data_IF_567316284710
#
_entry.id   IF_567316284710
#
_cell.length_a   1.000
_cell.length_b   1.000
_cell.length_c   1.000
_cell.angle_alpha   90.00
_cell.angle_beta   90.00
_cell.angle_gamma   90.00
#
_symmetry.space_group_name_H-M   'P 1'
#
loop_
_entity.id
_entity.type
_entity.pdbx_description
1 polymer ?
#
# COMPACT_ATOMS: atom_id res chain seq x y z
N UNK A 1 -46.15 13.86 -22.42
CA UNK A 1 -44.67 13.74 -22.98
C UNK A 1 -43.80 14.15 -21.46
N UNK A 2 -43.68 13.17 -20.84
CA UNK A 2 -42.42 13.61 -19.89
C UNK A 2 -42.00 12.08 -19.02
N UNK A 3 -41.39 11.24 -20.04
CA UNK A 3 -40.85 9.92 -19.25
C UNK A 3 -39.33 10.42 -18.81
N UNK A 4 -38.96 9.97 -17.75
CA UNK A 4 -37.51 9.11 -17.74
C UNK A 4 -36.33 10.08 -17.61
N UNK A 5 -35.45 10.04 -16.99
CA UNK A 5 -34.53 8.95 -16.60
C UNK A 5 -33.53 10.11 -14.70
N UNK A 6 -33.62 9.24 -14.28
CA UNK A 6 -32.72 8.89 -12.95
C UNK A 6 -31.50 9.34 -13.40
N UNK A 7 -30.36 10.05 -13.59
CA UNK A 7 -29.21 10.00 -14.51
C UNK A 7 -28.18 9.53 -13.23
N UNK A 8 -28.36 8.24 -12.44
CA UNK A 8 -27.22 8.07 -11.88
C UNK A 8 -26.02 8.71 -12.44
N UNK A 9 -25.59 9.19 -11.15
CA UNK A 9 -24.11 9.90 -11.27
C UNK A 9 -22.86 9.32 -10.57
N UNK A 10 -23.23 7.97 -11.21
CA UNK A 10 -21.77 6.91 -10.68
C UNK A 10 -20.38 7.75 -10.79
N UNK A 11 -20.28 8.33 -10.49
CA UNK A 11 -18.82 8.93 -10.52
C UNK A 11 -17.64 8.26 -10.64
N UNK A 12 -17.18 8.40 -11.88
CA UNK A 12 -16.17 7.26 -11.65
C UNK A 12 -15.04 7.28 -10.65
N UNK A 13 -14.86 6.39 -9.94
CA UNK A 13 -13.55 5.65 -9.37
C UNK A 13 -12.43 5.95 -10.38
N UNK A 14 -11.64 6.55 -10.29
CA UNK A 14 -10.22 6.68 -10.82
C UNK A 14 -9.52 5.41 -10.18
N UNK A 15 -9.83 3.99 -10.81
CA UNK A 15 -9.11 3.16 -10.15
C UNK A 15 -8.12 3.09 -11.34
N UNK A 16 -6.87 3.99 -11.27
CA UNK A 16 -5.70 3.52 -11.53
C UNK A 16 -5.49 1.95 -11.20
N UNK A 17 -5.63 0.67 -12.05
CA UNK A 17 -5.20 -0.51 -11.63
C UNK A 17 -4.49 -0.56 -10.93
N UNK A 18 -4.06 -1.29 -10.00
CA UNK A 18 -2.68 -2.16 -9.41
C UNK A 18 -1.86 -2.28 -10.39
N UNK A 19 -1.12 -2.00 -10.60
CA UNK A 19 -0.22 -2.84 -12.02
C UNK A 19 -0.46 -4.38 -11.55
N UNK A 20 0.03 -4.84 -13.17
CA UNK A 20 -0.14 -6.57 -12.86
C UNK A 20 0.71 -7.16 -12.00
N UNK A 21 -0.04 -8.45 -11.20
CA UNK A 21 1.33 -8.79 -10.25
C UNK A 21 2.63 -8.90 -11.29
N UNK A 22 3.81 -8.16 -10.61
CA UNK A 22 5.05 -8.19 -11.40
C UNK A 22 5.98 -9.45 -9.96
N UNK A 23 6.09 -10.55 -10.29
CA UNK A 23 6.76 -11.44 -10.26
C UNK A 23 8.32 -10.71 -8.90
N UNK A 24 8.38 -10.65 -7.78
CA UNK A 24 9.15 -9.85 -6.70
C UNK A 24 8.80 -9.12 -5.63
N UNK A 25 9.13 -8.41 -4.84
CA UNK A 25 9.10 -7.93 -3.77
C UNK A 25 8.28 -6.46 -4.31
N UNK A 26 7.12 -6.00 -3.61
CA UNK A 26 6.64 -5.33 -3.69
C UNK A 26 5.59 -4.04 -2.82
N UNK A 27 5.34 -2.93 -2.76
CA UNK A 27 5.26 -2.46 -1.96
C UNK A 27 2.86 -2.58 -2.14
N UNK A 28 2.84 -3.22 -1.10
CA UNK A 28 1.06 -2.61 -1.04
C UNK A 28 0.34 -1.67 -0.80
N UNK A 29 -0.61 -0.81 -1.48
CA UNK A 29 -1.45 0.04 -1.03
C UNK A 29 -2.71 -0.39 0.01
N UNK A 30 -2.33 0.32 1.10
CA UNK A 30 -3.28 0.29 2.14
C UNK A 30 -4.22 1.52 2.28
N UNK A 31 -3.61 2.73 1.95
CA UNK A 31 -4.51 3.65 2.20
C UNK A 31 -4.96 3.92 0.33
N UNK A 32 -6.55 4.19 0.63
CA UNK A 32 -6.98 4.87 -1.35
C UNK A 32 -7.50 6.32 -1.02
N UNK A 33 -7.12 7.32 -1.65
CA UNK A 33 -7.91 8.34 -2.03
C UNK A 33 -9.51 8.36 -2.31
N UNK A 34 -10.16 8.32 -1.57
CA UNK A 34 -12.11 8.66 -2.23
C UNK A 34 -12.35 9.45 -2.56
N UNK A 35 -13.82 9.47 -2.69
CA UNK A 35 -14.47 11.46 -3.25
C UNK A 35 -14.20 11.91 -1.77
N UNK A 36 -14.18 13.15 -2.33
CA UNK A 36 -14.62 14.28 -1.65
C UNK A 36 -13.32 14.54 -0.12
N UNK A 37 -12.00 13.93 -1.02
CA UNK A 37 -10.54 14.46 0.37
C UNK A 37 -10.83 13.75 0.96
N UNK A 38 -11.54 12.19 1.02
CA UNK A 38 -11.52 11.12 2.09
C UNK A 38 -10.42 10.11 1.77
N UNK A 39 -10.29 9.72 2.62
CA UNK A 39 -8.98 8.25 2.87
C UNK A 39 -9.77 7.11 3.32
N UNK A 40 -9.74 5.92 2.48
CA UNK A 40 -10.51 4.66 2.92
C UNK A 40 -9.56 3.73 3.57
N UNK A 41 -9.40 3.17 4.23
CA UNK A 41 -8.29 2.09 4.93
C UNK A 41 -8.65 0.63 3.92
N UNK A 42 -7.86 0.22 3.14
CA UNK A 42 -8.36 -1.42 2.47
C UNK A 42 -7.20 -2.50 3.89
N UNK A 43 -8.87 -2.60 5.06
CA UNK A 43 -8.15 -3.63 5.93
C UNK A 43 -8.27 -5.01 5.59
N UNK A 44 -8.50 -5.60 4.33
CA UNK A 44 -8.13 -6.60 4.28
C UNK A 44 -6.93 -6.87 3.58
N UNK A 45 -6.38 -5.76 2.82
CA UNK A 45 -4.66 -5.61 2.62
C UNK A 45 -4.22 -5.81 3.63
N UNK A 46 -4.65 -4.62 4.92
CA UNK A 46 -3.59 -4.63 5.75
C UNK A 46 -3.73 -5.71 6.71
N UNK A 47 -4.84 -6.66 7.12
CA UNK A 47 -4.78 -7.43 7.74
C UNK A 47 -3.97 -8.53 7.50
N UNK A 48 -3.79 -8.64 5.62
CA UNK A 48 -2.82 -10.04 5.40
C UNK A 48 -1.57 -9.84 5.25
N UNK A 49 -1.30 -8.62 5.31
CA UNK A 49 0.22 -8.13 6.18
C UNK A 49 0.72 -8.60 7.62
N UNK A 50 0.16 -7.69 8.34
CA UNK A 50 0.19 -7.38 9.97
C UNK A 50 -0.38 -8.73 10.55
N UNK A 51 -1.15 -9.39 9.99
CA UNK A 51 -1.58 -10.81 11.42
C UNK A 51 -1.44 -12.36 10.52
N UNK A 52 -0.30 -12.28 9.83
CA UNK A 52 0.46 -13.10 9.25
C UNK A 52 1.09 -13.95 10.58
N UNK A 53 0.51 -15.52 10.48
CA UNK A 53 1.25 -16.09 11.77
C UNK A 53 2.70 -16.05 12.16
N UNK A 54 3.35 -16.05 11.00
CA UNK A 54 4.91 -15.59 11.60
C UNK A 54 5.45 -14.20 11.86
N UNK A 55 4.11 -13.20 11.68
CA UNK A 55 4.60 -11.96 12.58
C UNK A 55 3.88 -11.38 13.33
N UNK A 56 2.66 -11.78 13.32
CA UNK A 56 1.23 -11.47 14.44
C UNK A 56 1.67 -11.04 15.87
N UNK A 57 2.77 -11.61 16.73
CA UNK A 57 2.88 -10.95 17.69
C UNK A 57 4.05 -10.84 17.82
N UNK A 58 5.15 -10.36 16.78
CA UNK A 58 6.14 -9.57 17.19
C UNK A 58 6.12 -8.07 17.65
N UNK A 59 7.09 -7.50 18.12
CA UNK A 59 6.77 -6.19 18.35
C UNK A 59 7.31 -4.98 16.81
N UNK A 60 6.51 -4.15 16.71
CA UNK A 60 6.27 -3.53 15.55
C UNK A 60 6.80 -2.28 15.25
N UNK A 61 7.85 -1.96 14.75
CA UNK A 61 8.30 -0.62 14.27
C UNK A 61 8.05 0.02 12.42
N UNK A 62 7.35 1.03 12.96
CA UNK A 62 7.05 1.95 12.19
C UNK A 62 7.89 3.03 11.52
N UNK A 63 8.39 2.82 9.98
CA UNK A 63 9.12 3.44 9.57
C UNK A 63 8.38 4.21 8.59
N UNK A 64 8.13 5.78 8.27
CA UNK A 64 7.49 6.22 7.14
C UNK A 64 8.63 7.21 6.79
N UNK A 65 8.17 7.80 5.93
CA UNK A 65 8.79 8.80 5.13
C UNK A 65 7.92 9.87 4.47
N UNK A 66 7.60 11.20 5.08
CA UNK A 66 6.54 12.08 4.76
C UNK A 66 6.78 13.45 4.09
N UNK A 67 6.66 14.07 2.72
CA UNK A 67 7.24 15.62 2.27
C UNK A 67 6.68 15.89 1.30
N UNK A 68 7.09 16.71 0.14
CA UNK A 68 6.85 17.22 -0.47
C UNK A 68 6.80 16.75 -1.75
N UNK A 69 5.83 16.68 -2.76
CA UNK A 69 5.73 15.55 -3.95
C UNK A 69 7.24 15.45 -4.94
N UNK A 70 7.33 14.84 -5.49
CA UNK A 70 8.52 15.07 -6.21
C UNK A 70 9.58 14.75 -5.61
N UNK A 71 10.19 15.18 -4.31
CA UNK A 71 11.35 15.27 -3.62
C UNK A 71 12.36 14.00 -3.06
N UNK A 72 11.72 12.74 -3.85
CA UNK A 72 12.71 11.43 -4.04
C UNK A 72 12.41 10.15 -2.56
N UNK A 73 11.08 10.41 -2.23
CA UNK A 73 10.72 9.68 -0.86
C UNK A 73 10.78 8.18 -1.74
N UNK A 74 9.79 7.85 -2.25
CA UNK A 74 10.14 6.47 -2.81
C UNK A 74 11.77 6.09 -3.17
N UNK A 75 12.54 6.85 -3.65
CA UNK A 75 14.17 6.64 -4.10
C UNK A 75 14.55 6.19 -2.76
N UNK A 76 14.19 6.94 -1.52
CA UNK A 76 14.76 6.97 -0.27
C UNK A 76 14.30 5.18 0.46
N UNK A 77 13.23 5.06 0.08
CA UNK A 77 12.32 4.05 1.14
C UNK A 77 13.12 2.72 0.19
N UNK A 78 13.27 2.38 -1.26
CA UNK A 78 13.99 1.93 -2.09
C UNK A 78 15.64 1.47 -1.46
N UNK A 79 16.84 2.66 -0.87
CA UNK A 79 17.62 1.99 0.10
C UNK A 79 17.20 1.39 1.38
N UNK A 80 16.20 1.79 1.44
CA UNK A 80 16.38 1.32 3.26
C UNK A 80 15.48 0.03 3.04
N UNK A 81 14.95 -0.63 1.78
CA UNK A 81 14.57 -1.81 1.38
C UNK A 81 16.03 -3.17 1.25
N UNK A 82 17.05 -1.73 0.22
CA UNK A 82 17.96 -2.56 0.02
C UNK A 82 18.89 -2.96 1.02
N UNK A 83 19.20 -2.27 1.95
CA UNK A 83 19.69 -2.55 3.36
C UNK A 83 19.48 -3.45 4.06
N UNK A 84 18.00 -3.86 4.47
CA UNK A 84 17.08 -4.81 5.22
C UNK A 84 17.19 -6.04 4.71
N UNK A 85 17.41 -6.34 3.39
CA UNK A 85 17.97 -7.10 2.55
C UNK A 85 19.27 -7.97 2.30
N UNK A 86 20.00 -6.65 2.56
CA UNK A 86 21.56 -7.32 2.64
C UNK A 86 21.79 -7.46 4.12
N UNK A 87 20.93 -7.54 5.53
CA UNK A 87 21.11 -7.92 6.23
C UNK A 87 20.72 -9.26 6.81
N UNK A 88 19.77 -9.62 6.01
CA UNK A 88 18.89 -10.73 6.77
C UNK A 88 19.95 -12.16 6.59
N UNK A 89 20.60 -12.22 5.36
CA UNK A 89 21.53 -13.72 5.26
C UNK A 89 22.56 -13.70 6.46
N UNK A 90 22.43 -13.57 7.72
CA UNK A 90 23.09 -13.59 8.78
C UNK A 90 22.76 -14.66 9.68
N UNK A 91 21.90 -15.11 9.90
CA UNK A 91 21.38 -16.39 10.52
C UNK A 91 21.64 -17.64 9.89
N UNK A 92 22.65 -18.26 10.24
CA UNK A 92 22.86 -19.74 9.56
C UNK A 92 23.16 -20.14 11.30
N UNK A 93 21.72 -21.03 11.45
CA UNK A 93 22.28 -21.82 12.91
C UNK A 93 23.21 -23.18 12.95
N UNK A 94 24.18 -22.94 14.15
CA UNK A 94 25.01 -23.94 14.25
C UNK A 94 23.81 -25.54 14.88
#
# INVERSE_FOLDING_TARGET
>A
MTGGADRSLESAVTEKPAPAPRAGHRGVQVVNTGPDHTFLLDEDALSALLLREDVRDRAVVVLSVAGAFRKGKSFLLDFFLRYMHHKVSTVQKK
#
